data_IF_641009360237
#
_entry.id   IF_641009360237
#
_cell.length_a   1.000
_cell.length_b   1.000
_cell.length_c   1.000
_cell.angle_alpha   90.00
_cell.angle_beta   90.00
_cell.angle_gamma   90.00
#
_symmetry.space_group_name_H-M   'P 1'
#
loop_
_entity.id
_entity.type
_entity.pdbx_description
1 polymer ?
#
# COMPACT_ATOMS: atom_id res chain seq x y z
N UNK A 1 26.18 -31.22 5.78
CA UNK A 1 27.43 -30.88 4.88
C UNK A 1 28.66 -31.12 5.68
N UNK A 2 28.53 -29.65 6.57
CA UNK A 2 30.35 -29.21 7.18
C UNK A 2 30.46 -30.77 8.33
N UNK A 3 29.36 -31.76 9.00
CA UNK A 3 29.78 -32.89 9.53
C UNK A 3 29.84 -34.23 8.89
N UNK A 4 30.16 -33.92 7.34
CA UNK A 4 30.03 -35.18 6.76
C UNK A 4 28.67 -35.92 6.24
N UNK A 5 27.68 -35.81 7.24
CA UNK A 5 26.37 -36.23 7.39
C UNK A 5 25.92 -36.30 6.00
N UNK A 6 26.07 -35.62 5.28
CA UNK A 6 25.72 -35.69 3.72
C UNK A 6 26.72 -34.99 2.55
N UNK A 7 26.40 -35.98 1.33
CA UNK A 7 27.48 -35.37 0.43
C UNK A 7 27.35 -33.91 0.19
N UNK A 8 28.24 -33.09 -0.61
CA UNK A 8 28.35 -31.89 -0.94
C UNK A 8 27.01 -31.79 -1.63
N UNK A 9 27.25 -32.22 -2.82
CA UNK A 9 26.43 -32.11 -4.24
C UNK A 9 24.94 -32.14 -3.70
N UNK A 10 24.74 -33.16 -3.41
CA UNK A 10 23.53 -33.82 -2.86
C UNK A 10 22.75 -32.38 -2.06
N UNK A 11 23.38 -31.87 -0.55
CA UNK A 11 23.56 -30.80 -0.34
C UNK A 11 23.07 -29.28 -0.59
N UNK A 12 23.86 -29.30 -1.46
CA UNK A 12 23.62 -28.21 -2.55
C UNK A 12 22.14 -28.43 -3.83
N UNK A 13 21.98 -29.51 -4.23
CA UNK A 13 20.62 -29.79 -4.86
C UNK A 13 19.28 -29.26 -3.90
N UNK A 14 19.61 -30.10 -2.52
CA UNK A 14 18.48 -29.52 -1.59
C UNK A 14 18.38 -28.08 -1.02
N UNK A 15 19.48 -27.59 -0.79
CA UNK A 15 19.07 -25.98 -0.97
C UNK A 15 18.75 -25.34 -2.12
N UNK A 16 19.47 -25.30 -3.66
CA UNK A 16 18.53 -24.62 -4.86
C UNK A 16 17.02 -25.30 -4.68
N UNK A 17 16.24 -26.84 -4.71
CA UNK A 17 15.28 -26.93 -4.77
C UNK A 17 14.72 -25.87 -3.80
N UNK A 18 15.16 -25.58 -2.21
CA UNK A 18 14.17 -24.65 -1.27
C UNK A 18 14.33 -23.22 -1.71
N UNK A 19 15.16 -22.74 -2.05
CA UNK A 19 14.99 -21.73 -2.84
C UNK A 19 14.47 -21.05 -3.62
N UNK A 20 13.91 -22.13 -4.76
CA UNK A 20 12.96 -22.40 -5.64
C UNK A 20 11.99 -22.62 -5.49
N UNK A 21 12.23 -22.76 -4.45
CA UNK A 21 10.26 -23.06 -3.83
C UNK A 21 9.80 -22.04 -2.55
N UNK A 22 10.65 -20.99 -2.32
CA UNK A 22 10.50 -19.68 -1.65
C UNK A 22 11.33 -19.37 -0.03
N UNK A 23 12.49 -20.23 -0.58
CA UNK A 23 13.49 -19.86 0.35
C UNK A 23 13.53 -21.22 1.39
N UNK A 24 14.57 -20.92 2.38
CA UNK A 24 15.46 -22.04 2.80
C UNK A 24 15.01 -21.95 4.25
N UNK A 25 14.53 -23.35 4.22
CA UNK A 25 13.62 -24.25 5.84
C UNK A 25 14.77 -24.09 6.51
N UNK A 26 14.27 -23.76 8.00
CA UNK A 26 14.85 -23.76 9.10
C UNK A 26 13.44 -24.80 9.62
N UNK A 27 14.79 -26.15 9.89
CA UNK A 27 14.28 -26.98 10.39
C UNK A 27 13.37 -27.33 12.00
N UNK A 28 13.64 -26.45 12.78
CA UNK A 28 13.79 -25.88 14.28
C UNK A 28 12.36 -25.26 14.51
N UNK A 29 12.19 -24.36 13.63
CA UNK A 29 10.92 -23.36 13.84
C UNK A 29 9.85 -23.72 12.65
N UNK A 30 10.07 -24.94 11.62
CA UNK A 30 9.32 -25.35 10.54
C UNK A 30 8.20 -24.49 9.86
N UNK A 31 9.75 -23.20 8.84
CA UNK A 31 9.36 -22.40 8.54
C UNK A 31 9.71 -21.95 7.45
N UNK A 32 9.73 -21.15 5.93
CA UNK A 32 10.58 -20.78 5.42
C UNK A 32 11.15 -19.52 5.50
N UNK A 33 12.69 -19.37 4.92
CA UNK A 33 13.48 -18.06 5.64
C UNK A 33 13.62 -17.74 4.39
N UNK A 34 13.67 -16.29 4.06
CA UNK A 34 14.44 -15.32 2.95
C UNK A 34 15.59 -16.18 2.61
N UNK A 35 16.64 -15.63 1.86
CA UNK A 35 18.04 -16.42 1.50
C UNK A 35 19.10 -15.54 2.00
N UNK A 36 18.56 -13.86 2.39
CA UNK A 36 19.06 -13.33 3.37
C UNK A 36 19.23 -13.49 4.42
N UNK A 37 18.10 -13.71 4.96
CA UNK A 37 17.67 -13.69 6.56
C UNK A 37 18.27 -15.54 7.09
N UNK A 38 18.19 -16.39 6.09
CA UNK A 38 18.75 -17.31 6.44
C UNK A 38 20.63 -17.54 6.38
N UNK A 39 21.32 -16.87 5.42
CA UNK A 39 22.31 -16.54 5.53
C UNK A 39 22.69 -16.03 6.78
N UNK A 40 22.42 -14.48 7.16
CA UNK A 40 22.42 -14.05 8.26
C UNK A 40 22.46 -14.98 9.48
N UNK A 41 21.36 -16.01 9.66
CA UNK A 41 21.28 -16.49 10.32
C UNK A 41 22.58 -17.78 10.70
N UNK A 42 22.82 -17.74 9.83
CA UNK A 42 24.24 -18.85 9.49
C UNK A 42 23.45 -20.30 8.50
N UNK A 43 22.58 -20.28 8.42
CA UNK A 43 22.06 -21.70 7.89
C UNK A 43 23.00 -22.09 6.98
N UNK A 44 23.96 -21.34 6.05
CA UNK A 44 24.47 -21.89 5.19
C UNK A 44 25.54 -20.20 5.11
N UNK A 45 27.08 -20.67 4.94
CA UNK A 45 28.50 -19.84 4.61
C UNK A 45 27.89 -18.95 3.20
N UNK A 46 28.80 -18.31 2.90
CA UNK A 46 28.61 -17.08 1.96
C UNK A 46 29.45 -17.53 1.07
N UNK A 47 30.17 -18.89 1.01
CA UNK A 47 30.74 -19.76 -0.30
C UNK A 47 29.05 -20.56 -0.92
N UNK A 48 28.86 -21.09 -0.10
CA UNK A 48 27.41 -21.74 -0.12
C UNK A 48 26.64 -20.68 -0.66
N UNK A 49 26.17 -19.59 -0.20
CA UNK A 49 25.40 -18.08 -0.73
C UNK A 49 26.33 -18.19 -2.30
N UNK A 50 27.20 -17.71 -2.88
CA UNK A 50 27.86 -17.42 -4.18
C UNK A 50 27.34 -18.80 -4.92
N UNK A 51 27.88 -20.04 -4.80
CA UNK A 51 27.33 -20.99 -5.14
C UNK A 51 25.94 -21.66 -5.53
N UNK A 52 25.13 -21.01 -4.78
CA UNK A 52 23.67 -20.72 -4.87
C UNK A 52 23.03 -19.86 -5.99
N UNK A 53 24.10 -18.78 -5.77
CA UNK A 53 23.85 -17.97 -6.93
C UNK A 53 23.81 -17.88 -8.29
N UNK A 54 25.54 -18.44 -8.66
CA UNK A 54 25.68 -18.96 -9.74
C UNK A 54 25.45 -20.17 -10.57
N UNK A 55 24.49 -20.22 -11.62
CA UNK A 55 23.97 -21.06 -12.63
C UNK A 55 25.08 -22.24 -13.19
N UNK A 56 26.25 -22.34 -12.30
CA UNK A 56 27.13 -23.36 -12.85
C UNK A 56 27.04 -24.48 -12.63
N UNK A 57 27.55 -25.94 -13.10
CA UNK A 57 27.25 -27.38 -12.94
C UNK A 57 26.98 -27.36 -11.57
N UNK A 58 28.14 -27.69 -10.85
CA UNK A 58 27.33 -28.05 -9.45
C UNK A 58 25.48 -27.79 -9.05
N UNK A 59 25.03 -27.25 -9.27
CA UNK A 59 23.83 -26.07 -8.99
C UNK A 59 22.66 -27.03 -10.34
N UNK A 60 23.42 -27.68 -11.63
CA UNK A 60 22.28 -28.37 -12.63
C UNK A 60 22.50 -29.57 -11.99
N UNK A 61 21.81 -30.22 -11.05
CA UNK A 61 22.00 -31.51 -10.56
C UNK A 61 20.06 -31.95 -10.88
N UNK A 62 19.41 -31.42 -11.11
CA UNK A 62 18.00 -31.93 -11.79
C UNK A 62 17.92 -32.65 -12.95
N UNK A 63 17.87 -33.95 -13.65
CA UNK A 63 17.77 -33.99 -14.97
C UNK A 63 16.09 -33.85 -15.22
N UNK A 64 16.09 -33.51 -16.88
CA UNK A 64 14.72 -33.74 -17.06
C UNK A 64 14.43 -34.91 -18.53
N UNK A 65 13.84 -35.52 -18.13
CA UNK A 65 13.50 -36.75 -18.55
C UNK A 65 12.95 -36.91 -19.89
N UNK A 66 12.55 -35.52 -20.82
CA UNK A 66 12.58 -35.37 -22.19
C UNK A 66 13.87 -35.04 -22.81
N UNK A 67 14.39 -33.92 -22.54
CA UNK A 67 15.90 -33.46 -23.20
C UNK A 67 16.95 -34.12 -22.92
N UNK A 68 17.27 -35.23 -21.52
CA UNK A 68 18.20 -35.58 -21.29
C UNK A 68 18.83 -35.00 -20.74
N UNK A 69 18.84 -33.60 -20.69
CA UNK A 69 19.54 -32.57 -19.93
C UNK A 69 19.52 -32.22 -18.25
N UNK A 70 20.87 -31.90 -17.75
CA UNK A 70 21.21 -31.82 -16.43
C UNK A 70 20.90 -29.75 -16.34
N UNK A 71 19.84 -30.06 -15.54
CA UNK A 71 19.27 -28.28 -14.80
C UNK A 71 18.74 -28.06 -13.76
N UNK A 72 18.87 -26.92 -13.17
CA UNK A 72 18.98 -26.35 -11.99
C UNK A 72 16.97 -26.50 -11.93
N UNK A 73 16.65 -26.53 -10.08
CA UNK A 73 15.22 -26.88 -10.35
C UNK A 73 14.35 -25.79 -10.78
N UNK A 74 15.01 -24.96 -10.38
CA UNK A 74 13.90 -23.46 -11.13
C UNK A 74 14.00 -23.62 -12.74
N UNK A 75 14.69 -23.99 -13.32
CA UNK A 75 14.84 -24.71 -14.85
C UNK A 75 13.65 -25.64 -15.16
N UNK A 76 13.56 -26.48 -14.16
CA UNK A 76 12.98 -27.66 -14.29
C UNK A 76 11.63 -27.60 -13.92
N UNK A 77 11.12 -26.54 -12.87
CA UNK A 77 10.20 -25.92 -12.76
C UNK A 77 9.87 -25.08 -14.02
N UNK A 78 10.26 -24.52 -14.46
CA UNK A 78 9.55 -23.20 -15.40
C UNK A 78 8.90 -24.54 -16.69
N UNK A 79 9.67 -26.13 -16.57
CA UNK A 79 9.00 -26.64 -17.68
C UNK A 79 8.09 -27.26 -17.78
N UNK A 80 7.80 -27.40 -16.37
CA UNK A 80 6.14 -27.96 -15.77
C UNK A 80 4.95 -27.15 -16.04
N UNK A 81 3.99 -27.72 -16.13
CA UNK A 81 2.76 -27.50 -16.33
C UNK A 81 1.84 -27.34 -14.78
N UNK A 82 1.71 -26.15 -14.56
CA UNK A 82 0.36 -25.95 -13.01
C UNK A 82 -1.03 -26.71 -13.71
N UNK A 83 -1.34 -27.58 -12.56
CA UNK A 83 -2.46 -28.46 -12.70
C UNK A 83 -3.61 -27.10 -12.28
N UNK A 84 -4.52 -26.84 -12.94
CA UNK A 84 -5.39 -25.51 -12.48
C UNK A 84 -6.35 -26.11 -11.74
N UNK A 85 -6.27 -27.47 -11.02
CA UNK A 85 -7.33 -27.70 -9.94
C UNK A 85 -6.75 -27.78 -8.54
N UNK A 86 -5.39 -28.27 -8.25
CA UNK A 86 -4.34 -28.04 -7.21
C UNK A 86 -3.56 -27.55 -7.08
N UNK A 87 -2.79 -26.76 -7.84
CA UNK A 87 -1.78 -25.30 -8.10
C UNK A 87 -0.62 -26.52 -8.03
N UNK A 88 -0.48 -28.02 -8.13
CA UNK A 88 0.61 -28.30 -8.06
C UNK A 88 1.50 -28.29 -9.64
N UNK A 89 2.96 -28.39 -9.95
CA UNK A 89 4.16 -28.09 -10.89
C UNK A 89 4.29 -29.71 -11.49
N UNK A 90 3.66 -29.71 -12.46
CA UNK A 90 3.79 -31.07 -13.09
C UNK A 90 4.42 -31.32 -14.42
N UNK A 91 5.50 -31.85 -13.95
CA UNK A 91 7.06 -32.52 -14.70
C UNK A 91 5.70 -33.42 -16.03
N UNK A 92 6.08 -33.03 -17.39
CA UNK A 92 5.44 -33.61 -18.41
C UNK A 92 6.41 -34.91 -18.89
N UNK A 93 6.23 -35.86 -18.84
CA UNK A 93 6.86 -37.55 -18.92
C UNK A 93 5.96 -37.54 -20.29
N UNK A 94 7.27 -37.55 -21.88
CA UNK A 94 6.52 -37.51 -22.86
C UNK A 94 6.82 -38.70 -23.29
N UNK A 95 5.95 -39.86 -24.21
CA UNK A 95 6.09 -41.43 -24.40
C UNK A 95 7.02 -41.29 -25.54
N UNK A 96 8.24 -42.03 -25.83
CA UNK A 96 8.84 -42.15 -26.81
C UNK A 96 8.36 -42.03 -28.38
N UNK A 97 9.17 -41.13 -28.89
CA UNK A 97 8.44 -40.31 -30.00
C UNK A 97 7.06 -39.01 -30.22
N UNK A 98 7.13 -38.66 -28.76
CA UNK A 98 6.13 -37.73 -28.80
C UNK A 98 6.85 -36.28 -28.47
N UNK A 99 6.45 -35.24 -28.99
CA UNK A 99 6.73 -33.51 -28.86
C UNK A 99 6.45 -33.07 -27.72
N UNK A 100 7.80 -32.96 -27.01
CA UNK A 100 7.68 -32.18 -26.19
C UNK A 100 8.25 -31.10 -26.26
N UNK A 101 7.26 -29.75 -25.45
CA UNK A 101 7.42 -28.69 -25.92
C UNK A 101 7.84 -27.87 -24.97
N UNK A 102 9.07 -26.86 -24.75
CA UNK A 102 9.24 -26.16 -23.64
C UNK A 102 10.05 -25.28 -24.83
N UNK A 103 10.25 -23.71 -23.80
CA UNK A 103 10.76 -22.83 -24.24
C UNK A 103 12.13 -22.59 -24.13
N UNK A 104 13.09 -23.09 -24.95
CA UNK A 104 14.28 -23.04 -24.61
C UNK A 104 15.18 -22.01 -24.69
N UNK A 105 16.41 -21.48 -23.58
CA UNK A 105 17.03 -20.22 -23.53
C UNK A 105 17.03 -19.62 -25.22
N UNK A 106 17.76 -20.19 -26.47
CA UNK A 106 17.68 -19.80 -27.46
C UNK A 106 16.40 -18.60 -28.11
N UNK A 107 15.71 -19.29 -27.69
CA UNK A 107 14.11 -18.79 -28.14
C UNK A 107 14.38 -17.70 -27.03
N UNK A 108 13.88 -18.06 -25.60
CA UNK A 108 14.00 -16.90 -24.86
C UNK A 108 15.07 -15.18 -24.92
N UNK A 109 16.23 -15.76 -25.49
CA UNK A 109 17.30 -14.80 -26.09
C UNK A 109 16.88 -14.04 -27.34
N UNK A 110 16.12 -14.60 -28.35
CA UNK A 110 15.85 -14.17 -29.20
C UNK A 110 14.73 -13.09 -28.88
N UNK A 111 13.75 -13.53 -28.37
CA UNK A 111 12.57 -12.81 -27.65
C UNK A 111 12.70 -11.47 -26.58
N UNK A 112 13.73 -11.48 -25.89
CA UNK A 112 14.79 -10.64 -24.87
C UNK A 112 15.28 -9.71 -26.27
N UNK A 113 16.10 -10.01 -27.08
CA UNK A 113 16.49 -9.10 -27.99
C UNK A 113 15.38 -7.91 -28.57
N UNK A 114 14.79 -8.06 -28.85
CA UNK A 114 13.57 -7.42 -29.77
C UNK A 114 12.86 -6.54 -28.88
N UNK A 115 13.29 -5.44 -29.06
CA UNK A 115 12.25 -4.45 -28.15
C UNK A 115 11.03 -3.93 -28.97
N UNK A 116 9.94 -3.44 -28.07
CA UNK A 116 8.62 -2.80 -28.45
C UNK A 116 8.28 -1.58 -27.76
N UNK A 117 8.05 -0.98 -28.24
CA UNK A 117 7.70 0.51 -27.73
C UNK A 117 6.09 0.30 -27.46
N UNK A 118 5.81 0.60 -26.69
CA UNK A 118 4.35 0.23 -26.02
C UNK A 118 3.75 1.48 -25.63
N UNK A 119 2.17 1.95 -26.42
CA UNK A 119 1.62 3.12 -26.02
C UNK A 119 0.62 3.25 -24.94
N UNK A 120 -0.02 2.04 -24.47
CA UNK A 120 -1.07 2.12 -23.59
C UNK A 120 -0.52 1.28 -21.78
N UNK A 121 -1.12 1.15 -21.13
CA UNK A 121 -1.24 -0.06 -19.78
C UNK A 121 -0.11 0.53 -19.30
N UNK A 122 0.30 -0.46 -18.87
CA UNK A 122 1.21 -0.41 -17.67
C UNK A 122 2.70 -0.24 -18.49
N UNK A 123 2.78 -0.31 -19.46
CA UNK A 123 3.96 -0.49 -20.14
C UNK A 123 4.37 0.84 -21.09
N UNK A 124 2.85 1.84 -21.39
CA UNK A 124 2.84 2.78 -21.52
C UNK A 124 4.44 3.92 -21.26
N UNK A 125 4.42 4.23 -22.76
CA UNK A 125 5.94 4.85 -23.20
C UNK A 125 7.22 4.23 -22.83
N UNK A 126 6.96 3.28 -22.70
CA UNK A 126 8.34 2.34 -21.93
C UNK A 126 8.95 1.27 -23.29
N UNK A 127 10.00 1.12 -23.26
CA UNK A 127 10.79 0.01 -24.31
C UNK A 127 10.88 -1.25 -23.70
N UNK A 128 10.44 -2.13 -23.91
CA UNK A 128 9.98 -3.61 -23.41
C UNK A 128 10.25 -4.55 -24.62
N UNK A 129 10.84 -5.99 -23.69
CA UNK A 129 11.45 -6.74 -25.14
C UNK A 129 9.83 -7.72 -24.96
N UNK A 130 10.06 -8.25 -26.37
CA UNK A 130 8.63 -9.24 -26.65
C UNK A 130 8.10 -10.52 -25.46
N UNK A 131 9.70 -10.74 -25.07
CA UNK A 131 9.66 -11.45 -23.60
C UNK A 131 8.99 -11.27 -22.26
N UNK A 132 9.65 -10.03 -22.20
CA UNK A 132 8.69 -9.33 -20.74
C UNK A 132 7.33 -9.06 -20.91
N UNK A 133 6.92 -8.83 -22.34
CA UNK A 133 5.57 -8.80 -22.64
C UNK A 133 4.73 -10.46 -22.41
N UNK A 134 5.29 -11.24 -23.07
CA UNK A 134 5.12 -12.77 -22.93
C UNK A 134 4.82 -12.58 -21.70
N UNK A 135 5.77 -12.62 -20.63
CA UNK A 135 5.66 -13.05 -18.84
C UNK A 135 4.78 -12.25 -18.28
N UNK A 136 4.18 -10.99 -19.02
CA UNK A 136 3.71 -10.18 -18.34
C UNK A 136 2.01 -10.53 -17.69
N UNK A 137 1.25 -9.40 -16.84
CA UNK A 137 -0.15 -10.08 -16.76
C UNK A 137 -1.06 -9.81 -17.62
N UNK A 138 -0.62 -9.15 -19.29
CA UNK A 138 -1.48 -9.28 -19.85
C UNK A 138 -1.64 -10.17 -20.69
N UNK A 139 -0.53 -11.33 -20.45
CA UNK A 139 -0.68 -12.78 -21.52
C UNK A 139 -0.33 -13.64 -20.14
N UNK A 140 -1.88 -14.78 -20.15
CA UNK A 140 -1.48 -15.95 -19.64
C UNK A 140 -0.64 -17.12 -19.87
N UNK A 141 -0.29 -17.65 -18.45
CA UNK A 141 0.91 -18.68 -19.16
C UNK A 141 0.31 -19.69 -19.76
N UNK A 142 -0.59 -20.18 -20.29
CA UNK A 142 -1.07 -20.72 -21.46
C UNK A 142 -1.19 -20.06 -22.30
N UNK A 143 -1.74 -18.99 -22.70
CA UNK A 143 -1.44 -17.97 -23.84
C UNK A 143 0.64 -17.92 -24.56
N UNK A 144 1.18 -17.47 -23.57
CA UNK A 144 2.58 -17.26 -23.81
C UNK A 144 3.34 -18.69 -24.32
N UNK A 145 2.61 -19.94 -23.90
CA UNK A 145 2.94 -21.24 -24.06
C UNK A 145 2.50 -21.25 -25.57
N UNK A 146 1.31 -20.66 -25.99
CA UNK A 146 0.89 -21.41 -27.42
C UNK A 146 1.39 -20.07 -28.12
N UNK A 147 1.74 -19.20 -28.07
CA UNK A 147 2.07 -18.16 -28.57
C UNK A 147 3.79 -18.39 -29.24
N UNK A 148 4.47 -19.13 -28.26
CA UNK A 148 5.68 -19.41 -28.14
C UNK A 148 6.02 -20.91 -29.65
N UNK A 149 4.88 -21.52 -28.79
CA UNK A 149 4.90 -22.52 -29.74
C UNK A 149 5.01 -22.82 -31.04
N UNK A 150 3.90 -21.97 -31.54
CA UNK A 150 3.33 -21.15 -32.34
C UNK A 150 4.74 -20.50 -33.94
N UNK A 151 5.42 -19.69 -32.79
CA UNK A 151 6.50 -19.26 -33.15
C UNK A 151 7.61 -20.06 -33.56
N UNK A 152 7.63 -20.95 -32.26
CA UNK A 152 8.59 -22.03 -32.92
C UNK A 152 8.61 -23.13 -33.94
N UNK A 153 7.39 -23.12 -34.41
CA UNK A 153 6.65 -24.39 -35.49
C UNK A 153 6.70 -23.06 -36.51
N UNK A 154 7.43 -22.22 -36.73
CA UNK A 154 7.35 -21.19 -37.92
C UNK A 154 5.61 -21.00 -38.94
N UNK A 155 4.60 -21.33 -37.47
CA UNK A 155 3.52 -20.98 -38.20
C UNK A 155 3.25 -19.54 -37.49
N UNK A 156 3.64 -19.00 -36.69
CA UNK A 156 3.47 -17.49 -36.53
C UNK A 156 5.11 -16.54 -37.02
N UNK A 157 4.88 -16.08 -37.81
CA UNK A 157 6.15 -14.95 -37.83
C UNK A 157 6.55 -14.18 -36.36
N UNK A 158 8.03 -13.39 -36.16
CA UNK A 158 7.85 -12.61 -35.17
C UNK A 158 7.02 -11.41 -35.42
N UNK A 159 6.96 -11.16 -36.54
CA UNK A 159 6.41 -9.88 -37.00
C UNK A 159 4.78 -9.61 -36.38
N UNK A 160 4.16 -10.89 -36.82
CA UNK A 160 2.48 -11.38 -36.20
C UNK A 160 2.54 -11.72 -35.03
N UNK A 161 3.54 -12.00 -34.56
CA UNK A 161 3.41 -12.58 -32.84
C UNK A 161 3.51 -10.68 -32.43
N UNK A 162 4.46 -10.16 -32.94
CA UNK A 162 4.52 -8.76 -32.43
C UNK A 162 3.37 -7.90 -32.42
N UNK A 163 2.57 -8.08 -33.26
CA UNK A 163 1.61 -7.16 -33.73
C UNK A 163 -0.04 -7.94 -32.93
N UNK A 164 -0.16 -9.33 -32.65
CA UNK A 164 -0.83 -10.06 -31.85
C UNK A 164 -0.74 -9.69 -30.12
N UNK A 165 0.44 -9.01 -30.15
CA UNK A 165 0.82 -8.95 -28.29
C UNK A 165 0.26 -7.57 -28.62
N UNK A 166 0.87 -6.72 -29.18
CA UNK A 166 0.51 -5.02 -29.08
C UNK A 166 -1.21 -4.95 -29.08
N UNK A 167 -2.05 -5.48 -29.86
CA UNK A 167 -3.25 -5.46 -30.23
C UNK A 167 -4.29 -6.29 -29.16
N UNK A 168 -3.43 -7.34 -27.79
CA UNK A 168 -3.76 -7.81 -26.91
C UNK A 168 -3.96 -6.95 -25.42
N UNK A 169 -2.84 -6.42 -25.72
CA UNK A 169 -2.82 -4.89 -25.22
C UNK A 169 -3.67 -3.95 -24.94
N UNK A 170 -3.88 -3.63 -26.33
CA UNK A 170 -5.03 -2.33 -26.73
C UNK A 170 -6.39 -2.75 -26.37
N UNK A 171 -6.76 -4.12 -26.60
CA UNK A 171 -8.13 -4.80 -26.56
C UNK A 171 -8.41 -4.93 -24.88
N UNK A 172 -7.42 -5.67 -24.60
CA UNK A 172 -7.39 -5.47 -23.17
C UNK A 172 -7.64 -3.81 -22.15
N UNK A 173 -6.90 -3.30 -22.44
CA UNK A 173 -6.93 -1.88 -21.76
C UNK A 173 -7.99 -1.24 -22.77
N UNK A 174 -8.51 -1.07 -23.44
CA UNK A 174 -9.69 -0.67 -24.02
C UNK A 174 -11.30 -0.81 -23.49
N UNK A 175 -10.73 -2.20 -23.22
CA UNK A 175 -12.16 -3.14 -22.54
C UNK A 175 -12.15 -2.65 -20.96
N UNK A 176 -10.89 -2.81 -20.04
CA UNK A 176 -10.90 -2.22 -19.28
C UNK A 176 -11.59 -0.93 -18.44
N UNK A 177 -10.63 0.01 -19.76
CA UNK A 177 -10.92 1.24 -19.04
C UNK A 177 -12.78 1.79 -19.33
N UNK A 178 -13.50 1.14 -20.10
CA UNK A 178 -14.33 1.21 -20.17
C UNK A 178 -15.33 1.20 -18.91
N UNK A 179 -14.90 0.55 -17.95
CA UNK A 179 -15.63 -0.50 -16.51
C UNK A 179 -14.83 0.60 -15.79
N UNK A 180 -15.64 1.08 -14.56
CA UNK A 180 -15.18 1.91 -13.54
C UNK A 180 -16.08 2.05 -12.06
N UNK A 181 -15.27 1.95 -11.26
CA UNK A 181 -15.59 2.26 -9.66
C UNK A 181 -14.98 3.07 -9.28
N UNK A 182 -16.15 3.48 -8.00
CA UNK A 182 -15.63 4.54 -7.24
C UNK A 182 -15.05 4.18 -6.33
N UNK A 183 -14.00 5.49 -6.64
CA UNK A 183 -13.07 5.76 -5.88
C UNK A 183 -12.53 6.69 -4.44
N UNK A 184 -11.54 7.28 -4.09
CA UNK A 184 -11.41 8.07 -2.97
C UNK A 184 -11.66 10.13 -3.38
N UNK A 185 -11.75 10.19 -4.66
CA UNK A 185 -12.25 11.53 -5.03
C UNK A 185 -12.51 11.47 -6.67
N UNK A 186 -12.78 9.84 -7.24
CA UNK A 186 -12.70 10.03 -8.35
C UNK A 186 -13.78 8.74 -8.51
N UNK A 187 -13.48 8.33 -9.92
CA UNK A 187 -13.62 6.79 -10.62
C UNK A 187 -12.59 6.57 -10.96
N UNK A 188 -12.20 4.75 -10.48
CA UNK A 188 -11.26 4.51 -10.91
C UNK A 188 -11.66 3.36 -11.62
N UNK A 189 -10.32 3.32 -12.93
CA UNK A 189 -11.04 2.09 -14.31
C UNK A 189 -10.29 0.87 -14.04
N UNK A 190 -10.92 -0.40 -14.34
CA UNK A 190 -10.42 -1.83 -14.04
C UNK A 190 -9.34 -1.71 -14.48
N UNK A 191 -8.75 -1.12 -15.61
CA UNK A 191 -7.56 -0.94 -16.66
C UNK A 191 -6.52 -0.49 -15.25
N UNK A 192 -7.26 0.53 -14.52
CA UNK A 192 -5.66 0.95 -14.03
C UNK A 192 -5.91 0.02 -12.46
N UNK A 193 -6.78 -0.76 -11.87
CA UNK A 193 -7.10 -1.55 -10.72
C UNK A 193 -6.30 -2.91 -10.93
N UNK A 194 -5.91 -3.28 -12.82
CA UNK A 194 -4.99 -4.45 -13.22
C UNK A 194 -3.72 -3.86 -13.10
N UNK A 195 -3.60 -2.93 -13.93
CA UNK A 195 -2.08 -1.83 -13.69
C UNK A 195 -1.83 -1.79 -12.12
N UNK A 196 -2.08 -1.71 -11.15
CA UNK A 196 -1.62 -1.53 -10.37
C UNK A 196 -1.65 -2.43 -9.46
N UNK A 197 -1.76 -3.83 -9.95
CA UNK A 197 -1.47 -5.08 -9.66
C UNK A 197 -2.66 -5.30 -8.23
N UNK A 198 -3.63 -4.94 -8.46
CA UNK A 198 -4.90 -5.10 -7.66
C UNK A 198 -5.28 -5.99 -7.32
N UNK A 199 -6.03 -6.26 -9.07
CA UNK A 199 -6.50 -7.24 -9.68
C UNK A 199 -5.91 -8.28 -10.53
N UNK A 200 -6.16 -9.95 -10.54
CA UNK A 200 -5.39 -10.44 -11.72
C UNK A 200 -6.11 -10.47 -13.01
N UNK A 201 -4.93 -11.14 -13.97
CA UNK A 201 -5.69 -11.23 -14.99
C UNK A 201 -7.04 -12.32 -15.35
N UNK A 202 -7.10 -12.94 -14.58
CA UNK A 202 -7.92 -14.00 -14.36
C UNK A 202 -9.71 -13.22 -13.62
N UNK A 203 -9.57 -12.11 -12.96
CA UNK A 203 -10.53 -11.33 -12.50
C UNK A 203 -10.79 -10.50 -13.18
N UNK A 204 -9.96 -10.40 -14.18
CA UNK A 204 -10.46 -9.04 -14.97
C UNK A 204 -10.89 -9.84 -16.68
N UNK A 205 -10.37 -10.97 -16.89
CA UNK A 205 -11.19 -11.51 -17.85
C UNK A 205 -12.46 -11.95 -17.36
N UNK A 206 -13.29 -12.10 -16.02
CA UNK A 206 -14.22 -12.64 -15.59
C UNK A 206 -15.19 -11.36 -15.86
N UNK A 207 -14.47 -9.87 -15.91
CA UNK A 207 -15.45 -8.48 -15.76
C UNK A 207 -15.73 -8.17 -16.64
N UNK A 208 -14.75 -9.11 -18.18
CA UNK A 208 -14.77 -8.38 -19.34
C UNK A 208 -15.94 -9.22 -20.02
N UNK A 209 -16.29 -10.87 -19.43
CA UNK A 209 -17.06 -11.79 -20.04
C UNK A 209 -18.52 -11.79 -19.16
N UNK A 210 -18.67 -10.73 -18.18
CA UNK A 210 -19.73 -10.45 -17.34
C UNK A 210 -20.36 -11.50 -16.37
N UNK A 211 -18.80 -12.51 -15.74
CA UNK A 211 -19.17 -13.22 -15.19
C UNK A 211 -19.07 -12.84 -13.57
N UNK A 212 -18.49 -11.78 -13.64
CA UNK A 212 -18.32 -10.76 -12.26
C UNK A 212 -18.51 -9.42 -12.87
N UNK A 213 -19.55 -8.77 -11.36
CA UNK A 213 -20.04 -7.82 -11.64
C UNK A 213 -19.52 -6.18 -10.73
N UNK A 214 -19.34 -5.20 -10.93
CA UNK A 214 -18.70 -4.20 -10.43
C UNK A 214 -19.04 -4.31 -8.83
N UNK A 215 -19.86 -4.73 -9.13
CA UNK A 215 -20.25 -4.55 -7.28
C UNK A 215 -20.07 -5.93 -6.10
N UNK A 216 -20.11 -7.27 -6.85
CA UNK A 216 -19.09 -7.89 -6.57
C UNK A 216 -17.60 -8.06 -6.25
N UNK A 217 -17.03 -7.15 -7.11
CA UNK A 217 -15.52 -6.64 -7.40
C UNK A 217 -15.51 -5.80 -5.85
N UNK A 218 -15.95 -4.49 -5.62
CA UNK A 218 -16.03 -3.90 -4.90
C UNK A 218 -16.40 -4.03 -3.81
N UNK A 219 -16.75 -5.45 -3.04
CA UNK A 219 -17.18 -6.21 -1.93
C UNK A 219 -16.04 -7.53 -1.34
N UNK A 220 -15.10 -7.32 -2.34
CA UNK A 220 -13.86 -8.17 -2.12
C UNK A 220 -12.72 -6.97 -1.74
N UNK A 221 -12.49 -8.18 -0.11
CA UNK A 221 -11.90 -8.02 1.02
C UNK A 221 -10.26 -7.01 0.06
N UNK A 222 -9.97 -7.73 -0.39
CA UNK A 222 -8.72 -7.21 -1.11
C UNK A 222 -8.66 -5.99 -1.72
N UNK A 223 -9.98 -5.90 -2.65
CA UNK A 223 -10.02 -4.50 -3.87
C UNK A 223 -10.57 -3.87 -2.38
N UNK A 224 -11.59 -3.98 -1.95
CA UNK A 224 -11.90 -2.73 -0.86
C UNK A 224 -10.87 -1.57 0.44
N UNK A 225 -9.83 -2.61 0.29
CA UNK A 225 -8.51 -2.30 1.03
C UNK A 225 -8.12 -1.06 -0.31
N UNK A 226 -8.18 -1.10 -1.48
CA UNK A 226 -7.38 -0.28 -2.43
C UNK A 226 -8.38 0.69 -2.66
N UNK A 227 -9.48 0.53 -2.14
CA UNK A 227 -10.68 1.78 -3.14
C UNK A 227 -10.57 2.55 -1.91
N UNK A 228 -11.17 2.13 -0.29
CA UNK A 228 -11.64 2.64 0.46
C UNK A 228 -10.81 2.49 1.65
N UNK A 229 -9.85 1.98 1.69
CA UNK A 229 -8.54 1.34 2.76
C UNK A 229 -9.69 0.17 4.25
N UNK A 230 -8.34 0.12 5.51
CA UNK A 230 -8.38 -0.70 6.14
C UNK A 230 -9.36 0.10 6.89
N UNK A 231 -9.96 1.30 6.98
CA UNK A 231 -10.21 2.19 8.17
C UNK A 231 -9.27 3.08 8.98
N UNK A 232 -9.71 4.29 9.07
CA UNK A 232 -9.10 5.24 9.75
C UNK A 232 -9.54 5.44 11.44
N UNK A 233 -8.89 6.36 12.50
CA UNK A 233 -9.48 6.31 13.64
C UNK A 233 -10.54 7.44 13.31
N UNK A 234 -11.68 7.08 13.53
CA UNK A 234 -13.05 8.03 13.01
C UNK A 234 -13.69 8.81 14.30
N UNK A 235 -13.00 8.96 15.45
CA UNK A 235 -13.52 9.28 16.56
C UNK A 235 -13.10 8.82 18.12
N UNK A 236 -13.70 8.97 19.41
CA UNK A 236 -13.51 8.91 20.22
C UNK A 236 -14.80 8.53 21.18
N UNK A 237 -13.99 7.22 22.28
CA UNK A 237 -15.22 6.17 22.53
C UNK A 237 -15.10 7.00 24.16
N UNK A 238 -15.57 7.30 24.65
CA UNK A 238 -16.07 7.11 26.56
C UNK A 238 -15.88 5.81 27.02
N UNK A 239 -15.21 4.93 27.78
CA UNK A 239 -15.79 3.60 27.82
C UNK A 239 -17.20 3.74 28.85
N UNK A 240 -17.14 4.91 29.80
CA UNK A 240 -17.21 4.28 30.98
C UNK A 240 -19.36 5.09 30.97
N UNK A 241 -19.40 5.35 29.76
CA UNK A 241 -20.37 6.46 29.32
C UNK A 241 -21.22 5.56 27.91
N UNK A 242 -20.04 4.54 27.51
CA UNK A 242 -20.48 4.53 26.12
C UNK A 242 -20.85 5.22 25.31
N UNK A 243 -20.53 6.66 25.12
CA UNK A 243 -20.77 7.65 24.54
C UNK A 243 -19.67 8.02 23.34
N UNK A 244 -19.97 8.02 21.81
CA UNK A 244 -18.99 7.82 20.72
C UNK A 244 -19.25 9.02 20.57
N UNK A 245 -17.95 10.20 19.88
CA UNK A 245 -18.35 11.29 19.63
C UNK A 245 -17.16 11.53 18.41
N UNK A 246 -17.34 12.27 17.82
CA UNK A 246 -16.33 13.27 16.45
C UNK A 246 -14.98 13.54 17.30
N UNK A 247 -14.12 12.98 16.60
CA UNK A 247 -12.56 13.89 17.07
C UNK A 247 -12.53 15.77 17.34
N UNK A 248 -13.45 16.21 16.37
CA UNK A 248 -13.46 17.78 16.66
C UNK A 248 -13.99 18.04 17.81
N UNK A 249 -15.66 17.02 18.24
CA UNK A 249 -16.78 17.16 19.61
C UNK A 249 -15.40 17.01 20.91
N UNK A 250 -15.17 15.86 20.61
CA UNK A 250 -13.89 15.70 21.85
C UNK A 250 -12.66 16.88 22.11
N UNK A 251 -12.53 17.51 20.95
CA UNK A 251 -11.20 18.68 21.15
C UNK A 251 -12.29 20.05 21.81
N UNK A 252 -13.34 20.24 21.70
CA UNK A 252 -14.50 21.42 22.18
C UNK A 252 -15.12 20.78 23.75
N UNK A 253 -14.84 19.51 23.66
CA UNK A 253 -14.91 18.85 25.33
C UNK A 253 -13.66 18.99 26.33
N UNK A 254 -12.67 19.29 25.74
CA UNK A 254 -11.29 19.32 26.22
C UNK A 254 -10.61 17.71 26.57
N UNK A 255 -11.39 16.92 26.11
CA UNK A 255 -10.84 15.50 26.22
C UNK A 255 -9.85 15.03 25.13
N UNK A 256 -9.36 15.84 24.47
CA UNK A 256 -8.26 15.79 23.70
C UNK A 256 -7.62 17.29 23.41
N UNK A 257 -6.11 16.97 23.51
CA UNK A 257 -5.36 18.36 23.49
C UNK A 257 -5.29 18.62 21.35
N UNK A 258 -4.83 20.29 21.53
CA UNK A 258 -5.19 20.82 19.94
C UNK A 258 -4.49 20.00 19.09
N UNK A 259 -3.27 19.77 20.10
CA UNK A 259 -1.76 18.90 18.98
C UNK A 259 -2.75 17.25 18.44
N UNK A 260 -3.07 16.72 19.35
CA UNK A 260 -3.91 15.37 19.35
C UNK A 260 -4.71 15.25 18.52
N UNK A 261 -6.11 16.49 18.53
CA UNK A 261 -7.30 16.53 17.98
C UNK A 261 -6.90 16.98 16.37
N UNK A 262 -6.06 18.23 16.35
CA UNK A 262 -5.60 18.37 14.69
C UNK A 262 -4.85 17.20 14.09
N UNK A 263 -3.81 16.81 14.98
CA UNK A 263 -2.90 14.96 14.12
C UNK A 263 -3.79 14.01 13.40
N UNK A 264 -4.74 13.79 14.11
CA UNK A 264 -6.10 13.00 13.89
C UNK A 264 -6.57 13.39 12.94
N UNK A 265 -7.34 14.24 12.94
CA UNK A 265 -7.93 15.22 11.67
C UNK A 265 -7.55 14.87 10.12
N UNK A 266 -5.92 15.94 10.53
CA UNK A 266 -5.20 15.47 9.50
C UNK A 266 -4.79 14.38 8.63
N UNK A 267 -5.03 13.31 9.62
CA UNK A 267 -4.90 11.85 9.20
C UNK A 267 -5.69 11.39 8.61
N UNK A 268 -7.24 11.96 9.27
CA UNK A 268 -8.55 11.10 8.44
C UNK A 268 -8.45 12.10 6.89
N UNK A 269 -8.28 13.49 7.18
CA UNK A 269 -7.97 14.65 5.51
C UNK A 269 -6.98 13.52 4.46
N UNK A 270 -5.98 12.91 4.91
CA UNK A 270 -4.59 12.40 4.24
C UNK A 270 -5.21 11.12 3.92
N UNK A 271 -6.06 10.48 4.39
CA UNK A 271 -6.40 8.95 4.35
C UNK A 271 -8.24 8.96 3.52
N UNK A 272 -8.05 9.96 3.33
CA UNK A 272 -9.23 9.80 2.27
C UNK A 272 -10.63 10.35 2.49
N UNK A 273 -11.00 10.92 3.98
CA UNK A 273 -12.17 11.85 4.23
C UNK A 273 -12.79 11.62 6.16
N UNK A 274 -12.97 12.88 6.28
CA UNK A 274 -13.38 12.96 7.24
C UNK A 274 -14.83 12.57 7.80
N UNK A 275 -14.63 11.69 8.90
CA UNK A 275 -15.24 10.52 9.20
C UNK A 275 -16.57 11.20 10.13
N UNK A 276 -17.55 11.42 10.43
CA UNK A 276 -18.30 11.29 11.36
C UNK A 276 -18.92 10.21 11.95
N UNK A 277 -18.92 9.74 12.97
CA UNK A 277 -18.68 8.38 13.87
C UNK A 277 -20.14 8.03 14.12
N UNK A 278 -20.59 9.65 14.18
CA UNK A 278 -22.50 9.04 14.47
C UNK A 278 -23.47 8.58 13.77
N UNK A 279 -23.13 9.63 12.05
CA UNK A 279 -24.10 9.26 10.90
C UNK A 279 -23.20 8.55 10.14
N UNK A 280 -22.05 7.89 10.65
CA UNK A 280 -20.97 7.01 9.45
C UNK A 280 -21.31 7.85 8.29
N UNK A 281 -21.44 9.04 7.98
CA UNK A 281 -20.71 9.67 6.64
C UNK A 281 -19.58 9.86 6.65
N UNK A 282 -18.90 9.71 5.51
CA UNK A 282 -17.35 10.10 4.96
C UNK A 282 -17.74 11.41 4.16
N UNK A 283 -16.86 12.31 4.22
CA UNK A 283 -17.17 13.54 4.28
C UNK A 283 -15.92 14.56 3.59
N UNK A 284 -15.45 14.72 2.86
CA UNK A 284 -14.81 16.00 2.08
C UNK A 284 -14.39 17.27 3.44
N UNK A 285 -13.34 17.92 3.03
CA UNK A 285 -12.90 19.01 4.41
C UNK A 285 -13.79 19.89 4.21
N UNK A 286 -14.22 20.46 2.83
CA UNK A 286 -15.49 21.55 2.43
C UNK A 286 -16.61 21.20 3.05
N UNK A 287 -16.99 20.04 2.57
CA UNK A 287 -18.60 19.16 3.11
C UNK A 287 -18.34 19.14 4.54
N UNK A 288 -17.23 18.74 5.13
CA UNK A 288 -17.53 18.48 6.73
C UNK A 288 -17.14 19.67 7.37
N UNK A 289 -16.45 21.38 6.64
CA UNK A 289 -17.25 22.04 7.08
C UNK A 289 -18.31 23.03 7.25
N UNK A 290 -18.76 22.70 5.89
CA UNK A 290 -20.12 23.22 5.89
C UNK A 290 -21.57 22.72 6.65
N UNK A 291 -20.82 20.83 7.11
CA UNK A 291 -22.14 20.48 7.95
C UNK A 291 -21.82 21.03 9.27
N UNK A 292 -20.77 21.66 9.66
CA UNK A 292 -20.40 21.18 11.03
C UNK A 292 -19.56 21.07 11.64
N UNK A 293 -19.16 19.57 11.12
CA UNK A 293 -18.71 18.42 11.64
C UNK A 293 -16.88 18.69 11.77
N UNK A 294 -16.77 19.65 11.28
CA UNK A 294 -15.24 20.93 11.73
C UNK A 294 -15.63 22.15 11.64
N UNK A 295 -14.80 23.15 12.81
CA UNK A 295 -14.84 24.20 12.16
C UNK A 295 -13.74 25.00 11.95
N UNK A 296 -14.12 26.23 10.93
CA UNK A 296 -14.06 26.78 10.19
C UNK A 296 -11.85 27.10 10.40
N UNK A 297 -11.86 27.17 11.51
CA UNK A 297 -10.33 27.66 12.11
C UNK A 297 -9.07 26.35 11.72
N UNK A 298 -9.68 25.31 11.17
CA UNK A 298 -9.28 23.77 10.93
C UNK A 298 -9.16 24.07 9.41
N UNK A 299 -9.89 24.81 8.81
CA UNK A 299 -9.94 24.45 7.35
C UNK A 299 -8.91 24.58 6.43
N UNK A 300 -8.29 25.76 6.34
CA UNK A 300 -6.77 25.63 5.72
C UNK A 300 -5.89 24.65 5.66
N UNK A 301 -5.55 24.28 7.46
CA UNK A 301 -4.79 23.32 7.73
C UNK A 301 -4.96 21.56 7.00
N UNK A 302 -6.45 21.29 7.45
CA UNK A 302 -7.01 19.97 6.68
C UNK A 302 -7.21 20.03 5.39
N UNK A 303 -7.59 21.00 4.50
CA UNK A 303 -7.44 21.36 3.12
C UNK A 303 -5.96 21.09 2.70
N UNK A 304 -4.60 21.25 3.33
CA UNK A 304 -3.07 21.19 3.11
C UNK A 304 -2.43 19.47 3.38
N UNK A 305 -3.61 18.76 3.93
CA UNK A 305 -3.79 17.64 4.57
C UNK A 305 -4.27 16.17 3.45
N UNK A 306 -5.99 17.42 3.02
CA UNK A 306 -6.52 16.83 2.15
C UNK A 306 -5.80 16.52 0.54
N UNK A 307 -4.63 17.29 0.02
CA UNK A 307 -3.81 17.55 -0.60
C UNK A 307 -2.88 16.03 -1.23
N UNK A 308 -3.11 15.31 0.45
CA UNK A 308 -2.50 14.13 0.18
C UNK A 308 -3.32 12.85 -0.78
N UNK A 309 -4.42 13.21 -0.74
CA UNK A 309 -5.43 12.69 -1.44
C UNK A 309 -5.80 13.10 -2.93
N UNK A 310 -5.51 14.11 -3.04
CA UNK A 310 -6.12 15.06 -4.39
C UNK A 310 -4.89 15.41 -5.26
N UNK A 311 -3.94 15.21 -4.37
CA UNK A 311 -2.56 16.16 -5.06
C UNK A 311 -2.07 17.03 -4.45
N UNK A 312 -0.63 17.35 -4.40
CA UNK A 312 -0.01 18.59 -4.37
C UNK A 312 0.35 18.94 -6.05
N UNK A 313 0.20 20.57 -6.56
CA UNK A 313 0.43 20.89 -7.41
C UNK A 313 2.26 21.50 -7.73
N UNK A 314 2.57 20.65 -8.52
CA UNK A 314 4.01 21.18 -8.86
C UNK A 314 4.12 22.61 -9.59
N UNK A 315 4.91 23.34 -8.72
CA UNK A 315 4.99 24.57 -8.37
C UNK A 315 5.66 24.88 -9.76
N UNK A 316 6.54 24.32 -10.57
CA UNK A 316 7.43 24.36 -12.10
C UNK A 316 6.73 24.17 -13.08
N UNK A 317 5.55 22.91 -13.05
CA UNK A 317 4.79 22.11 -14.21
C UNK A 317 3.11 22.30 -13.58
N UNK A 318 3.13 22.56 -12.73
CA UNK A 318 1.32 22.76 -11.96
C UNK A 318 0.83 21.23 -12.31
N UNK A 319 1.93 20.31 -12.45
CA UNK A 319 0.86 18.64 -12.61
C UNK A 319 0.36 18.34 -11.08
N UNK A 320 -0.31 17.52 -10.95
CA UNK A 320 -0.21 16.77 -9.83
C UNK A 320 0.73 15.66 -9.55
N UNK A 321 1.38 15.73 -7.77
CA UNK A 321 2.00 15.10 -7.87
C UNK A 321 1.78 14.70 -6.49
N UNK A 322 2.45 13.52 -6.16
CA UNK A 322 2.08 13.14 -4.90
C UNK A 322 2.51 13.14 -3.49
N UNK A 323 2.18 12.87 -2.41
CA UNK A 323 2.61 13.26 -0.51
C UNK A 323 4.31 13.03 -1.23
N UNK A 324 4.94 12.04 -1.19
CA UNK A 324 5.68 11.80 -1.30
C UNK A 324 7.07 12.39 -1.68
N UNK A 325 6.46 12.83 -3.84
CA UNK A 325 6.79 13.64 -4.40
C UNK A 325 7.10 15.23 -3.68
N UNK A 326 6.21 15.25 -3.35
CA UNK A 326 6.08 16.69 -2.54
C UNK A 326 6.77 16.84 -1.11
N UNK A 327 7.39 16.18 -0.60
CA UNK A 327 8.24 16.10 0.54
C UNK A 327 9.55 15.86 -0.32
N UNK A 328 10.03 15.13 -1.05
CA UNK A 328 11.30 15.30 -1.80
C UNK A 328 11.47 16.69 -2.63
N UNK A 329 10.44 17.69 -3.05
CA UNK A 329 10.32 18.91 -3.26
C UNK A 329 10.47 20.20 -2.89
N UNK A 330 10.60 19.62 -1.19
CA UNK A 330 10.36 20.28 -0.49
C UNK A 330 8.58 21.26 0.12
N UNK A 331 8.23 20.91 -0.67
CA UNK A 331 6.83 21.42 -0.70
C UNK A 331 6.26 21.56 0.53
N UNK A 332 6.40 20.29 1.25
CA UNK A 332 5.76 20.61 2.56
C UNK A 332 6.69 20.01 3.42
N UNK A 333 6.49 20.29 4.45
CA UNK A 333 7.37 19.98 5.57
C UNK A 333 7.37 18.75 5.85
N UNK A 334 8.95 18.24 5.78
CA UNK A 334 9.37 16.54 5.78
C UNK A 334 8.34 15.79 6.94
N UNK A 335 8.59 16.43 8.55
CA UNK A 335 8.10 15.69 9.43
C UNK A 335 6.44 15.73 9.48
N UNK A 336 5.63 16.65 8.97
CA UNK A 336 4.67 16.84 8.73
C UNK A 336 3.54 15.87 7.72
N UNK A 337 4.42 15.84 6.36
CA UNK A 337 4.64 14.70 5.08
C UNK A 337 4.90 12.98 5.57
N UNK A 338 5.74 13.04 6.27
CA UNK A 338 5.92 11.49 7.24
C UNK A 338 4.89 11.04 8.14
N UNK A 339 4.30 11.83 8.68
CA UNK A 339 3.36 11.92 9.31
C UNK A 339 2.01 11.29 8.64
N UNK A 340 1.90 12.22 7.59
CA UNK A 340 0.66 11.55 6.64
C UNK A 340 0.59 10.43 5.86
N UNK A 341 2.50 9.83 5.45
CA UNK A 341 2.86 8.91 4.53
C UNK A 341 2.60 7.76 5.88
N UNK A 342 2.84 7.97 6.96
CA UNK A 342 2.32 6.90 7.85
C UNK A 342 1.39 6.64 8.45
N UNK A 343 -0.14 7.38 7.88
CA UNK A 343 -1.29 7.34 8.69
C UNK A 343 -1.85 6.16 6.97
N UNK A 344 -1.13 7.00 5.80
CA UNK A 344 -1.95 6.26 4.50
C UNK A 344 -1.27 4.62 4.28
N UNK A 345 -0.11 4.34 5.21
CA UNK A 345 0.26 3.26 4.68
C UNK A 345 -0.13 2.22 5.72
N UNK A 346 -0.52 2.75 7.43
CA UNK A 346 -1.25 2.12 8.44
C UNK A 346 -3.01 1.80 8.08
N UNK A 347 -3.49 2.43 7.35
CA UNK A 347 -4.76 2.35 6.94
C UNK A 347 -5.41 2.07 5.18
N UNK A 348 -3.78 1.07 4.56
CA UNK A 348 -4.17 -0.05 3.41
C UNK A 348 -3.34 0.38 2.39
N UNK A 349 -2.68 1.07 2.36
CA UNK A 349 -1.63 1.63 1.68
C UNK A 349 -1.66 3.37 1.19
N UNK A 350 -0.35 3.41 0.34
CA UNK A 350 0.09 4.92 -0.37
C UNK A 350 -0.95 4.87 -1.36
N UNK A 351 -1.65 6.89 -0.90
CA UNK A 351 -2.33 7.32 -2.20
C UNK A 351 -2.00 7.70 -3.52
N UNK A 352 -2.34 7.19 -4.67
CA UNK A 352 -2.10 7.77 -6.08
C UNK A 352 -3.42 9.03 -6.09
N UNK A 353 -2.80 10.04 -6.14
CA UNK A 353 -3.80 11.19 -6.22
C UNK A 353 -4.16 11.89 -7.64
N UNK A 354 -3.74 10.88 -8.73
CA UNK A 354 -3.79 10.95 -10.03
C UNK A 354 -5.27 9.89 -10.16
N UNK A 355 -4.79 8.95 -9.69
CA UNK A 355 -5.67 7.92 -9.82
C UNK A 355 -6.80 7.55 -8.92
N UNK A 356 -7.02 8.37 -7.79
CA UNK A 356 -8.12 8.43 -6.86
C UNK A 356 -7.82 6.84 -5.78
N UNK A 357 -7.03 5.82 -5.99
CA UNK A 357 -7.29 4.75 -4.95
C UNK A 357 -5.64 4.77 -4.56
N UNK A 358 -5.85 4.11 -3.34
CA UNK A 358 -4.46 3.69 -2.97
C UNK A 358 -3.42 2.07 -3.83
N UNK A 359 -2.59 2.32 -3.87
CA UNK A 359 -1.48 1.15 -4.74
C UNK A 359 -0.68 0.56 -3.58
N UNK A 360 -0.75 -0.75 -3.92
CA UNK A 360 0.71 -1.64 -3.38
C UNK A 360 1.72 -0.58 -3.02
N UNK A 361 2.62 -1.30 -1.70
CA UNK A 361 4.32 -0.64 -1.81
C UNK A 361 4.93 -0.67 -2.88
N UNK A 362 4.92 -2.18 -3.59
CA UNK A 362 5.95 -2.25 -4.98
C UNK A 362 5.42 -1.71 -6.67
N UNK A 363 4.01 -1.24 -6.47
CA UNK A 363 3.75 -0.42 -7.06
C UNK A 363 4.04 0.94 -6.92
N UNK A 364 3.66 1.63 -5.79
CA UNK A 364 4.44 3.00 -5.04
C UNK A 364 5.99 3.27 -5.41
N UNK A 365 6.56 2.13 -4.59
CA UNK A 365 7.75 2.23 -5.84
C UNK A 365 8.11 2.69 -6.87
N UNK A 366 7.52 1.83 -7.77
CA UNK A 366 7.52 1.93 -9.40
C UNK A 366 6.93 3.41 -9.64
N UNK A 367 6.41 3.98 -9.31
CA UNK A 367 5.43 4.96 -9.96
C UNK A 367 6.58 6.31 -9.00
N UNK A 368 7.18 6.08 -8.16
CA UNK A 368 8.36 6.94 -7.56
C UNK A 368 7.36 7.88 -6.47
N UNK A 369 6.20 7.07 -5.91
CA UNK A 369 5.44 7.74 -4.63
C UNK A 369 6.00 6.84 -3.22
N UNK A 370 6.70 6.06 -3.53
CA UNK A 370 7.47 5.71 -1.99
C UNK A 370 8.73 5.51 -2.30
N UNK A 371 9.74 5.50 -1.81
CA UNK A 371 11.38 4.84 -1.62
C UNK A 371 11.24 3.93 -0.46
N UNK A 372 12.07 3.00 -1.04
CA UNK A 372 12.40 1.52 0.15
C UNK A 372 12.85 2.30 1.41
N UNK A 373 13.86 3.26 1.73
CA UNK A 373 14.42 4.31 2.82
C UNK A 373 12.98 4.31 3.80
N UNK A 374 12.26 5.37 3.38
CA UNK A 374 10.99 5.94 3.91
C UNK A 374 10.25 4.89 3.83
N UNK A 375 9.77 3.63 3.65
CA UNK A 375 9.03 2.73 4.04
C UNK A 375 9.59 2.12 5.03
N UNK A 376 11.31 1.76 5.34
CA UNK A 376 11.58 1.39 6.49
C UNK A 376 11.36 2.04 7.86
N UNK A 377 11.60 3.26 7.77
CA UNK A 377 11.79 4.48 8.88
C UNK A 377 10.22 4.44 9.25
N UNK A 378 9.31 4.05 8.17
CA UNK A 378 7.48 4.30 8.48
C UNK A 378 7.11 2.82 8.92
N UNK A 379 7.53 1.88 8.70
CA UNK A 379 7.38 0.29 9.02
C UNK A 379 8.04 -0.19 10.09
N UNK A 380 9.06 0.24 10.27
CA UNK A 380 9.98 0.18 11.85
C UNK A 380 9.04 0.22 13.43
N UNK A 381 8.59 -0.50 14.04
CA UNK A 381 8.03 -0.36 15.47
C UNK A 381 8.59 0.26 16.55
N UNK A 382 9.91 -0.05 16.10
CA UNK A 382 10.48 0.24 17.14
C UNK A 382 11.51 2.07 17.44
N UNK A 383 11.69 1.82 16.14
CA UNK A 383 12.57 3.27 15.26
C UNK A 383 12.21 3.58 14.24
N UNK A 384 11.18 3.49 13.95
CA UNK A 384 9.87 4.37 13.34
C UNK A 384 9.78 5.31 13.68
N UNK A 385 9.02 6.40 13.12
CA UNK A 385 8.31 7.43 12.54
C UNK A 385 7.58 7.33 14.32
N UNK A 386 7.35 8.42 15.12
CA UNK A 386 6.55 8.77 15.64
C UNK A 386 5.47 10.27 15.73
N UNK A 387 4.71 10.04 14.88
CA UNK A 387 4.08 11.29 14.28
C UNK A 387 3.21 11.62 15.30
N UNK A 388 2.44 11.12 15.50
CA UNK A 388 1.08 11.22 16.76
C UNK A 388 1.17 10.98 18.28
N UNK A 389 0.15 11.34 19.00
CA UNK A 389 0.42 11.65 20.12
C UNK A 389 -1.38 11.15 21.11
N UNK A 390 -0.49 9.94 21.71
CA UNK A 390 -1.69 9.59 22.69
C UNK A 390 -2.19 9.94 23.30
N UNK A 391 -3.30 10.07 23.37
CA UNK A 391 -3.96 11.51 24.43
C UNK A 391 -4.17 10.62 25.85
N UNK A 392 -4.11 9.81 26.14
CA UNK A 392 -4.39 8.26 27.26
C UNK A 392 -2.41 8.75 28.12
N UNK A 393 -1.68 8.67 27.82
CA UNK A 393 -0.48 8.59 27.90
C UNK A 393 0.59 9.93 27.27
N UNK A 394 -0.34 10.80 26.89
CA UNK A 394 0.84 11.60 26.11
C UNK A 394 2.39 11.35 25.45
N UNK A 395 2.30 10.22 25.25
CA UNK A 395 3.49 9.73 24.54
C UNK A 395 3.77 9.91 23.31
N UNK A 396 4.44 9.88 22.27
CA UNK A 396 4.56 10.02 20.44
C UNK A 396 4.52 8.33 20.38
N UNK A 397 3.56 8.13 18.89
CA UNK A 397 3.55 6.54 19.21
C UNK A 397 3.33 6.71 17.33
N UNK A 398 3.27 5.80 17.11
CA UNK A 398 2.99 5.55 15.60
C UNK A 398 1.61 5.53 15.02
N UNK A 399 1.16 5.46 14.44
CA UNK A 399 -0.64 5.73 13.90
C UNK A 399 -1.12 4.07 13.88
N UNK A 400 -0.03 3.24 13.30
CA UNK A 400 -0.72 1.91 13.43
C UNK A 400 -0.74 1.50 14.77
N UNK A 401 0.23 1.65 15.70
CA UNK A 401 0.53 1.45 17.03
C UNK A 401 -1.16 1.92 17.44
N UNK A 402 -1.24 3.56 17.72
CA UNK A 402 -2.34 4.30 17.93
C UNK A 402 -4.04 3.46 17.38
N UNK A 403 -3.89 2.20 16.41
CA UNK A 403 -4.71 1.85 15.45
C UNK A 403 -5.28 0.82 16.28
N UNK A 404 -3.99 -0.16 16.73
CA UNK A 404 -4.24 -1.40 18.06
C UNK A 404 -4.94 -1.11 19.17
N UNK A 405 -4.61 0.23 19.83
CA UNK A 405 -5.40 1.01 21.09
C UNK A 405 -7.00 1.07 20.94
N UNK A 406 -7.66 1.25 19.74
CA UNK A 406 -8.70 1.75 19.21
C UNK A 406 -9.85 0.63 19.59
N UNK A 407 -10.63 0.52 19.56
CA UNK A 407 -11.73 -0.61 19.73
C UNK A 407 -12.31 -0.23 18.46
N UNK A 408 -12.59 -1.59 17.40
CA UNK A 408 -13.66 -1.14 16.24
C UNK A 408 -15.06 -1.35 16.60
N UNK A 409 -15.98 -0.89 16.53
CA UNK A 409 -17.34 -0.87 16.42
C UNK A 409 -17.41 -1.56 15.57
N UNK A 410 -18.64 -3.09 16.18
CA UNK A 410 -19.14 -4.00 15.32
C UNK A 410 -20.13 -3.46 14.06
N UNK A 411 -20.80 -2.61 14.30
CA UNK A 411 -21.91 -2.10 13.46
C UNK A 411 -21.50 -1.67 12.59
N UNK A 412 -20.60 -0.12 12.65
CA UNK A 412 -20.01 0.48 11.91
C UNK A 412 -18.77 0.32 11.34
N UNK A 413 -18.27 -0.85 11.76
CA UNK A 413 -16.64 -1.19 11.32
C UNK A 413 -15.30 -0.07 11.83
N UNK A 414 -16.14 1.09 12.30
CA UNK A 414 -15.14 2.20 12.33
C UNK A 414 -14.24 1.94 13.89
N UNK A 415 -13.03 2.39 13.41
CA UNK A 415 -12.31 2.66 14.54
C UNK A 415 -12.71 4.07 16.09
N UNK A 416 -12.98 3.41 16.83
CA UNK A 416 -12.78 4.74 17.90
C UNK A 416 -11.67 4.37 19.38
N UNK A 417 -10.85 6.08 19.46
CA UNK A 417 -10.21 5.65 20.10
C UNK A 417 -10.79 5.50 21.63
N UNK A 418 -10.22 5.27 22.19
CA UNK A 418 -10.78 4.62 23.91
C UNK A 418 -10.45 6.07 24.68
N UNK A 419 -10.65 6.88 25.57
CA UNK A 419 -10.37 7.99 26.29
C UNK A 419 -11.19 7.97 27.73
N UNK A 420 -10.10 7.76 28.39
CA UNK A 420 -10.46 8.02 29.79
C UNK A 420 -11.38 9.54 29.80
N UNK A 421 -12.06 9.35 30.96
CA UNK A 421 -12.72 10.61 31.32
C UNK A 421 -11.40 10.64 32.68
N UNK A 422 -10.92 12.33 32.08
CA UNK A 422 -9.96 12.93 32.86
C UNK A 422 -8.59 13.33 32.75
N UNK A 423 -8.26 13.87 31.71
CA UNK A 423 -6.66 14.55 31.79
C UNK A 423 -6.86 15.86 31.09
N UNK A 424 -7.39 17.41 32.06
CA UNK A 424 -7.55 18.25 31.88
C UNK A 424 -8.86 19.38 32.41
N UNK A 425 -8.42 20.15 33.29
CA UNK A 425 -9.63 20.92 33.82
C UNK A 425 -9.46 22.12 32.81
N UNK A 426 -11.01 22.51 32.48
CA UNK A 426 -10.73 23.29 31.41
C UNK A 426 -10.10 24.66 31.70
N UNK A 427 -9.35 25.38 30.86
CA UNK A 427 -8.78 26.11 30.99
C UNK A 427 -9.51 27.54 31.72
N UNK A 428 -9.49 27.91 32.77
CA UNK A 428 -10.15 29.15 33.46
C UNK A 428 -10.04 30.23 32.13
N UNK A 429 -11.51 30.44 32.07
CA UNK A 429 -11.37 31.56 31.42
C UNK A 429 -10.85 32.59 32.11
N UNK A 430 -9.76 33.87 32.19
CA UNK A 430 -9.63 34.92 32.87
C UNK A 430 -10.48 35.63 33.34
N UNK A 431 -10.96 35.51 34.89
CA UNK A 431 -11.81 36.26 35.26
C UNK A 431 -11.64 37.76 34.94
N UNK A 432 -12.35 38.58 34.88
CA UNK A 432 -11.92 40.53 34.91
C UNK A 432 -11.09 40.50 35.96
N UNK A 433 -10.00 41.07 36.45
CA UNK A 433 -8.88 41.68 37.51
C UNK A 433 -9.84 42.83 37.53
N UNK A 434 -10.49 43.39 38.46
CA UNK A 434 -11.27 44.66 38.66
C UNK A 434 -9.46 45.59 38.80
N UNK A 435 -9.46 46.50 38.21
CA UNK A 435 -8.26 47.79 38.27
C UNK A 435 -8.82 48.41 39.53
N UNK A 436 -7.82 48.93 40.96
CA UNK A 436 -8.37 49.94 41.70
C UNK A 436 -7.90 51.03 41.23
N UNK A 437 -8.84 52.18 41.36
CA UNK A 437 -8.52 53.43 41.88
C UNK A 437 -8.46 54.53 40.90
N UNK A 438 -9.37 55.55 40.74
CA UNK A 438 -8.87 56.79 40.01
C UNK A 438 -10.33 57.66 40.72
N UNK A 439 -9.89 57.93 42.10
CA UNK A 439 -10.80 59.11 42.98
C UNK A 439 -10.95 60.56 42.46
N UNK A 440 -11.65 60.70 41.42
CA UNK A 440 -11.71 62.34 41.41
C UNK A 440 -12.68 62.60 42.19
N UNK A 441 -12.83 63.65 42.97
CA UNK A 441 -13.28 64.52 44.25
C UNK A 441 -14.00 65.61 43.13
N UNK A 442 -15.31 65.91 43.88
CA UNK A 442 -15.92 66.94 43.96
C UNK A 442 -17.31 67.27 45.31
N UNK A 443 -16.65 68.19 45.65
CA UNK A 443 -17.48 68.98 46.82
C UNK A 443 -18.66 69.43 46.63
N UNK A 444 -19.29 69.17 48.05
CA UNK A 444 -20.02 70.46 48.37
C UNK A 444 -21.08 70.30 49.67
N UNK A 445 -20.09 70.66 50.59
CA UNK A 445 -21.20 71.92 51.74
C UNK A 445 -22.11 71.23 52.36
N UNK A 446 -22.32 71.61 54.00
CA UNK A 446 -23.24 71.46 54.74
C UNK A 446 -23.13 71.17 55.74
N UNK A 447 -23.03 72.87 56.47
CA UNK A 447 -22.67 72.90 58.04
C UNK A 447 -23.68 72.59 59.33
N UNK A 448 -23.26 72.27 60.12
CA UNK A 448 -23.72 72.97 61.95
C UNK A 448 -22.78 71.56 62.77
N UNK A 449 -22.38 72.32 63.75
CA UNK A 449 -21.64 71.94 65.28
C UNK A 449 -22.80 72.42 66.21
N UNK A 450 -22.91 71.86 67.46
CA UNK A 450 -22.27 71.87 68.41
C UNK A 450 -22.10 70.72 69.35
N UNK A 451 -21.61 70.82 70.94
CA UNK A 451 -20.33 71.00 71.33
C UNK A 451 -19.64 69.62 72.31
N UNK A 452 -18.72 69.74 72.84
CA UNK A 452 -17.77 69.32 74.00
C UNK A 452 -18.65 68.01 74.73
N UNK A 453 -17.77 67.09 75.28
CA UNK A 453 -16.57 67.59 76.45
C UNK A 453 -16.10 65.84 76.14
#
# INVERSE_FOLDING_TARGET
MNQGLIVKSHGIRLLEAQIATGGIIDPVHSHRLPVEVAYKRGYFDEEMNQILSDPSDDTKGFFDPNTHENLTYMQLLERCVQDSETGLYMLQVVQEGGKYFYIDELTKQVLHSKPLKVTVGKFKDQTVSVWEILCSHYISEQKRKELVKQYKCKTLTLENLIALILKTIEDTEQKAEALKVKGLRGEVSVSELFNSEIIDKKTLDQLQDGSLTLHSLTKKDMVKRYLDGTGCIAGVLLPSRKETMSIYQALKRGLLSEQCALGLLEAQAATGFLVDPLTNQKLSVDEAVSSGLVGSELHEKLLSAEKAVTGYADPQTGTKISLFQAIMNKIIVKEHGIRLLEAQIATGGIIDPVHSHRIPVEVAYRRGYLDGDTFLVLSDPDHGSKGFIDPNTNEKISYSQLLERCSKDRDTGLYLLKSCDGLHPPLHRTEDVPLPGHEEGAHRQGARHPPAR
#
